data_IF_261692101324
#
_entry.id   IF_261692101324
#
_cell.length_a   1.000
_cell.length_b   1.000
_cell.length_c   1.000
_cell.angle_alpha   90.00
_cell.angle_beta   90.00
_cell.angle_gamma   90.00
#
_symmetry.space_group_name_H-M   'P 1'
#
loop_
_entity.id
_entity.type
_entity.pdbx_description
1 polymer ?
#
# COMPACT_ATOMS: atom_id res chain seq x y z
N UNK A 1 -9.54 23.68 -19.36
CA UNK A 1 -9.88 22.02 -18.68
C UNK A 1 -10.99 21.77 -18.28
N UNK A 2 -11.31 20.03 -18.83
CA UNK A 2 -12.91 20.02 -18.39
C UNK A 2 -13.25 19.65 -17.08
N UNK A 3 -14.50 19.95 -16.52
CA UNK A 3 -14.39 19.67 -15.22
C UNK A 3 -14.31 18.39 -14.57
N UNK A 4 -14.31 17.47 -15.76
CA UNK A 4 -13.97 15.92 -14.77
C UNK A 4 -12.49 15.85 -14.45
N UNK A 5 -11.56 16.27 -15.19
CA UNK A 5 -10.12 15.82 -14.82
C UNK A 5 -9.77 17.27 -13.71
N UNK A 6 -10.21 18.17 -13.47
CA UNK A 6 -10.19 19.12 -12.49
C UNK A 6 -11.04 18.32 -11.18
N UNK A 7 -11.92 17.67 -11.09
CA UNK A 7 -12.91 16.98 -9.99
C UNK A 7 -11.61 16.00 -9.98
N UNK A 8 -11.49 14.97 -10.85
CA UNK A 8 -10.57 13.92 -10.13
C UNK A 8 -9.02 14.14 -9.04
N UNK A 9 -8.00 15.50 -9.77
CA UNK A 9 -7.38 15.95 -9.63
C UNK A 9 -7.08 16.62 -7.79
N UNK A 10 -9.03 17.54 -7.66
CA UNK A 10 -8.86 18.08 -6.50
C UNK A 10 -9.55 16.68 -5.43
N UNK A 11 -9.96 15.74 -5.87
CA UNK A 11 -10.51 14.45 -4.56
C UNK A 11 -8.92 14.07 -4.63
N UNK A 12 -8.25 13.28 -5.42
CA UNK A 12 -7.54 13.05 -5.47
C UNK A 12 -5.86 13.57 -4.59
N UNK A 13 -6.13 14.65 -4.67
CA UNK A 13 -4.80 15.75 -3.55
C UNK A 13 -5.48 15.69 -2.62
N UNK A 14 -6.83 16.13 -2.23
CA UNK A 14 -7.13 15.85 -0.39
C UNK A 14 -7.18 14.67 -0.05
N UNK A 15 -7.25 13.92 -0.98
CA UNK A 15 -7.19 11.98 -0.47
C UNK A 15 -5.64 11.90 0.04
N UNK A 16 -4.86 11.88 -1.07
CA UNK A 16 -3.17 12.08 -0.81
C UNK A 16 -2.90 12.93 0.62
N UNK A 17 -3.31 14.01 0.33
CA UNK A 17 -3.09 14.65 1.44
C UNK A 17 -3.51 13.87 3.28
N UNK A 18 -4.39 13.68 2.49
CA UNK A 18 -5.17 13.15 4.02
C UNK A 18 -4.49 11.74 4.44
N UNK A 19 -3.93 10.89 3.77
CA UNK A 19 -3.62 9.74 3.86
C UNK A 19 -1.77 10.17 3.80
N UNK A 20 -1.43 11.09 3.25
CA UNK A 20 -0.14 11.28 3.99
C UNK A 20 0.15 11.93 5.30
N UNK A 21 -0.68 12.69 5.92
CA UNK A 21 -0.44 13.42 7.07
C UNK A 21 -1.48 12.41 8.40
N UNK A 22 -2.32 11.24 7.69
CA UNK A 22 -2.34 10.09 8.99
C UNK A 22 -0.76 9.58 9.09
N UNK A 23 -0.38 9.37 8.20
CA UNK A 23 1.06 8.68 8.45
C UNK A 23 2.14 9.10 8.55
N UNK A 24 1.95 10.35 8.33
CA UNK A 24 3.03 11.06 9.13
C UNK A 24 3.03 11.12 11.04
N UNK A 25 1.24 11.02 11.24
CA UNK A 25 1.18 11.05 12.55
C UNK A 25 1.63 10.16 12.85
N UNK A 26 1.56 8.73 12.60
CA UNK A 26 1.73 7.48 12.59
C UNK A 26 3.38 7.34 13.05
N UNK A 27 4.17 7.84 12.05
CA UNK A 27 5.10 7.99 11.63
C UNK A 27 5.93 8.77 13.01
N UNK A 28 5.10 9.66 13.39
CA UNK A 28 5.72 10.64 14.61
C UNK A 28 5.68 9.87 15.66
N UNK A 29 4.41 9.45 15.90
CA UNK A 29 4.29 8.41 17.12
C UNK A 29 5.23 7.00 17.36
N UNK A 30 5.65 6.99 16.31
CA UNK A 30 6.87 5.39 16.22
C UNK A 30 7.80 5.92 16.82
N UNK A 31 8.56 7.63 16.77
CA UNK A 31 9.44 8.24 16.62
C UNK A 31 9.29 8.47 18.38
N UNK A 32 8.34 9.06 19.18
CA UNK A 32 8.13 9.67 20.62
C UNK A 32 8.73 8.45 21.14
N UNK A 33 9.17 7.44 20.99
CA UNK A 33 10.24 6.70 21.99
C UNK A 33 9.32 6.41 23.71
N UNK A 34 7.96 6.78 23.48
CA UNK A 34 7.02 5.90 24.11
C UNK A 34 6.45 4.93 24.13
N UNK A 35 6.61 4.54 23.43
CA UNK A 35 6.04 3.08 22.71
C UNK A 35 6.53 2.05 23.09
N UNK A 36 6.35 1.14 24.34
CA UNK A 36 7.17 0.04 24.72
C UNK A 36 7.07 -1.02 24.20
N UNK A 37 7.33 -1.09 22.76
CA UNK A 37 7.13 -2.21 21.67
C UNK A 37 8.73 -2.64 21.53
N UNK A 38 8.76 -4.10 20.80
CA UNK A 38 9.99 -4.78 20.40
C UNK A 38 10.49 -3.99 18.74
N UNK A 39 11.53 -3.73 19.20
CA UNK A 39 12.30 -2.80 17.68
C UNK A 39 11.97 -3.95 16.47
N UNK A 40 12.07 -4.76 16.46
CA UNK A 40 11.53 -5.58 15.68
C UNK A 40 9.72 -5.42 14.73
N UNK A 41 8.88 -5.05 16.00
CA UNK A 41 7.54 -4.69 15.50
C UNK A 41 7.56 -3.28 14.86
N UNK A 42 8.25 -2.30 15.82
CA UNK A 42 8.41 -0.66 15.37
C UNK A 42 9.36 -0.46 14.33
N UNK A 43 10.54 -1.67 13.67
CA UNK A 43 10.67 -1.01 12.50
C UNK A 43 9.92 -1.83 11.31
N UNK A 44 8.83 -2.74 11.23
CA UNK A 44 7.63 -3.11 10.24
C UNK A 44 6.76 -2.23 10.10
N UNK A 45 6.61 -1.30 11.44
CA UNK A 45 5.02 -0.38 11.32
C UNK A 45 6.29 0.44 10.59
N UNK A 46 7.63 1.04 10.93
CA UNK A 46 8.43 2.27 10.24
C UNK A 46 8.15 1.74 8.92
N UNK A 47 8.84 0.98 8.36
CA UNK A 47 8.90 0.61 6.96
C UNK A 47 7.58 0.73 6.08
N UNK A 48 6.06 0.37 6.95
CA UNK A 48 5.28 -0.04 6.08
C UNK A 48 4.49 1.49 5.88
N UNK A 49 4.77 2.14 7.51
CA UNK A 49 4.24 3.50 7.36
C UNK A 49 5.04 4.46 6.09
N UNK A 50 6.16 4.46 6.13
CA UNK A 50 6.96 5.11 5.12
C UNK A 50 6.94 4.68 4.10
N UNK A 51 6.32 4.13 3.46
CA UNK A 51 5.79 3.47 2.20
C UNK A 51 4.43 3.79 1.63
N UNK A 52 3.44 4.11 2.78
CA UNK A 52 2.42 4.77 2.86
C UNK A 52 1.93 6.12 2.57
N UNK A 53 3.23 6.73 3.62
CA UNK A 53 3.95 8.27 2.82
C UNK A 53 4.00 8.58 1.45
N UNK A 54 4.92 7.64 0.81
CA UNK A 54 5.54 7.80 -0.47
C UNK A 54 4.42 7.59 -1.36
N UNK A 55 3.49 6.87 -1.18
CA UNK A 55 2.09 6.47 -2.12
C UNK A 55 1.62 7.29 -1.96
N UNK A 56 0.99 7.66 -0.83
CA UNK A 56 -0.29 9.39 -0.59
C UNK A 56 0.47 10.45 -1.41
N UNK A 57 1.95 10.51 -0.89
CA UNK A 57 2.63 11.87 -1.59
C UNK A 57 2.59 11.76 -2.82
N UNK A 58 3.08 10.67 -3.46
CA UNK A 58 3.33 10.85 -5.28
C UNK A 58 1.59 10.72 -5.74
N UNK A 59 0.78 9.82 -4.97
CA UNK A 59 -0.72 9.62 -5.67
C UNK A 59 -1.53 11.15 -5.89
N UNK A 60 -1.21 11.83 -4.53
CA UNK A 60 -1.73 13.26 -4.07
C UNK A 60 -0.87 14.10 -5.13
N UNK A 61 -0.10 14.01 -6.15
CA UNK A 61 0.52 15.07 -7.13
C UNK A 61 0.55 13.98 -8.40
N UNK A 62 0.02 13.11 -8.44
CA UNK A 62 0.18 12.36 -9.34
C UNK A 62 -1.03 11.84 -9.74
N UNK A 63 -2.05 12.42 -10.07
CA UNK A 63 -3.86 11.80 -10.20
C UNK A 63 -3.74 10.84 -11.77
N UNK A 64 -3.58 9.68 -11.08
CA UNK A 64 -3.78 8.72 -12.41
C UNK A 64 -5.17 8.13 -13.01
N UNK A 65 -5.66 8.37 -14.16
CA UNK A 65 -6.67 7.49 -14.61
C UNK A 65 -6.37 6.78 -15.53
N UNK A 66 -7.11 5.11 -14.93
CA UNK A 66 -6.84 3.99 -15.91
C UNK A 66 -8.45 4.25 -17.46
N UNK A 67 -8.04 4.13 -18.18
CA UNK A 67 -8.50 4.13 -19.57
C UNK A 67 -8.72 2.75 -20.17
N UNK A 68 -9.41 2.14 -21.09
CA UNK A 68 -9.78 0.71 -21.68
C UNK A 68 -9.94 1.13 -22.95
N UNK A 69 -9.51 1.08 -23.93
CA UNK A 69 -9.81 1.46 -25.48
C UNK A 69 -9.43 0.65 -26.52
N UNK A 70 -10.33 -0.10 -26.98
CA UNK A 70 -9.80 -0.84 -28.23
C UNK A 70 -8.48 -2.10 -28.21
N UNK A 71 -8.31 -3.21 -27.07
CA UNK A 71 -7.24 -3.79 -26.25
C UNK A 71 -6.23 -3.07 -25.74
N UNK A 72 -6.20 -1.49 -25.78
CA UNK A 72 -5.26 -0.81 -25.38
C UNK A 72 -5.43 -0.32 -23.42
N UNK A 73 -4.63 -0.45 -23.11
CA UNK A 73 -4.56 0.17 -21.57
C UNK A 73 -3.82 1.69 -21.46
N UNK A 74 -4.83 2.94 -21.10
CA UNK A 74 -4.42 4.23 -21.32
C UNK A 74 -4.14 4.15 -19.33
N UNK A 75 -2.74 5.28 -19.39
CA UNK A 75 -2.38 5.64 -17.67
C UNK A 75 -2.88 6.85 -18.00
N UNK A 76 -3.62 7.85 -17.81
CA UNK A 76 -3.56 8.65 -17.93
C UNK A 76 -3.24 9.99 -16.63
N UNK A 77 -2.23 10.14 -16.81
CA UNK A 77 -1.95 11.74 -15.35
C UNK A 77 -2.29 12.81 -15.60
N UNK A 78 -2.62 13.32 -14.83
CA UNK A 78 -3.56 14.69 -14.41
C UNK A 78 -2.45 15.13 -13.56
N UNK A 79 -2.61 16.72 -13.10
CA UNK A 79 -1.44 17.15 -12.19
C UNK A 79 -0.52 17.52 -12.47
N UNK A 80 0.69 17.51 -11.16
CA UNK A 80 1.76 17.80 -11.54
C UNK A 80 2.47 17.68 -12.53
N UNK A 81 2.72 16.29 -12.62
CA UNK A 81 3.38 15.37 -12.84
C UNK A 81 3.51 15.68 -14.77
N UNK A 82 2.68 16.16 -15.38
CA UNK A 82 2.74 16.19 -16.99
C UNK A 82 3.55 18.52 -16.90
N UNK A 83 3.89 18.63 -15.57
CA UNK A 83 4.23 20.04 -15.57
C UNK A 83 5.97 19.26 -15.27
N UNK A 84 6.28 18.54 -14.86
CA UNK A 84 7.60 18.15 -14.04
C UNK A 84 8.35 17.81 -15.39
N UNK A 85 9.81 18.03 -15.75
CA UNK A 85 10.73 17.60 -16.37
C UNK A 85 10.28 16.34 -16.81
N UNK A 86 10.66 15.71 -17.85
CA UNK A 86 10.37 14.71 -18.30
C UNK A 86 11.17 13.50 -17.40
N UNK A 87 12.42 13.37 -17.37
CA UNK A 87 12.77 12.62 -16.68
C UNK A 87 12.83 12.61 -15.05
N UNK A 88 12.25 13.90 -14.64
CA UNK A 88 11.53 13.77 -13.01
C UNK A 88 10.11 13.35 -13.13
N UNK A 89 8.88 13.14 -14.07
CA UNK A 89 7.93 12.41 -14.56
C UNK A 89 8.23 11.14 -14.06
N UNK A 90 9.46 10.54 -15.17
CA UNK A 90 9.80 9.09 -15.17
C UNK A 90 9.63 8.49 -13.48
N UNK A 91 11.01 9.43 -13.45
CA UNK A 91 11.42 8.64 -11.72
C UNK A 91 9.71 9.03 -10.99
N UNK A 92 9.26 9.66 -11.66
CA UNK A 92 8.15 9.37 -10.00
C UNK A 92 6.84 8.29 -10.49
N UNK A 93 6.89 8.06 -11.25
CA UNK A 93 5.83 7.62 -12.57
C UNK A 93 6.35 5.80 -11.61
N UNK A 94 7.80 5.27 -11.90
CA UNK A 94 8.70 4.27 -11.38
C UNK A 94 8.32 4.05 -10.14
N UNK A 95 9.03 4.97 -9.31
CA UNK A 95 8.49 4.83 -7.70
C UNK A 95 7.23 4.77 -7.83
N UNK A 96 5.83 5.69 -8.09
CA UNK A 96 4.59 4.92 -8.25
C UNK A 96 4.57 3.75 -8.05
N UNK A 97 4.97 2.86 -9.28
CA UNK A 97 4.60 1.76 -9.51
C UNK A 97 5.60 0.64 -8.02
N UNK A 98 6.49 0.70 -8.32
CA UNK A 98 7.13 0.35 -7.13
C UNK A 98 6.53 0.36 -5.63
N UNK A 99 5.79 1.57 -4.99
CA UNK A 99 5.36 1.70 -4.05
C UNK A 99 4.04 0.99 -4.37
N UNK A 100 3.42 0.41 -5.20
CA UNK A 100 2.21 -0.15 -5.60
C UNK A 100 2.30 -1.67 -5.20
N UNK A 101 3.69 -1.89 -5.90
CA UNK A 101 4.10 -3.43 -6.07
C UNK A 101 4.36 -3.50 -4.83
N UNK A 102 5.44 -2.61 -3.40
CA UNK A 102 5.59 -2.71 -2.43
C UNK A 102 3.92 -3.24 -1.50
N UNK A 103 2.89 -2.95 -1.95
CA UNK A 103 1.89 -2.96 -1.45
C UNK A 103 1.23 -4.75 -0.37
N UNK A 104 1.53 -5.51 -1.91
CA UNK A 104 1.48 -6.78 -1.35
C UNK A 104 2.61 -7.44 -1.21
N UNK A 105 3.80 -7.03 -2.27
CA UNK A 105 5.01 -7.95 -1.85
C UNK A 105 5.37 -7.30 -0.49
N UNK A 106 5.19 -6.49 0.18
CA UNK A 106 6.04 -6.14 1.51
C UNK A 106 5.14 -6.78 3.00
N UNK A 107 3.78 -7.22 2.52
CA UNK A 107 2.89 -8.08 2.98
C UNK A 107 3.24 -9.19 4.50
N UNK A 108 4.04 -9.83 3.54
CA UNK A 108 4.70 -11.08 4.11
C UNK A 108 5.34 -10.94 5.01
N UNK A 109 6.43 -9.64 5.26
CA UNK A 109 7.34 -9.74 5.93
C UNK A 109 7.02 -8.83 7.45
N UNK A 110 6.10 -8.28 7.83
CA UNK A 110 5.50 -8.52 9.18
C UNK A 110 4.86 -9.75 9.96
N UNK A 111 4.32 -10.49 8.82
CA UNK A 111 4.07 -11.42 9.14
C UNK A 111 5.23 -12.98 9.73
N UNK A 112 6.00 -12.87 8.66
CA UNK A 112 7.30 -14.01 8.89
C UNK A 112 7.90 -13.34 10.48
N UNK A 113 8.33 -11.83 10.54
CA UNK A 113 8.66 -11.16 11.69
C UNK A 113 7.96 -11.51 13.13
N UNK A 114 6.70 -11.63 13.18
CA UNK A 114 5.97 -12.06 14.01
C UNK A 114 5.96 -13.66 14.64
N UNK A 115 6.18 -13.98 13.17
CA UNK A 115 5.98 -16.18 12.94
C UNK A 115 7.50 -16.10 13.77
N UNK A 116 8.57 -15.29 13.72
CA UNK A 116 9.95 -16.42 13.85
C UNK A 116 10.26 -15.06 15.18
N UNK A 117 9.41 -14.02 15.55
CA UNK A 117 9.16 -13.89 17.09
C UNK A 117 8.81 -14.35 17.75
N UNK A 118 7.80 -15.48 17.74
CA UNK A 118 6.85 -16.16 18.65
C UNK A 118 7.44 -17.88 18.69
N UNK A 119 7.90 -18.36 17.35
CA UNK A 119 8.26 -19.36 17.20
C UNK A 119 9.66 -19.68 16.92
N UNK A 120 10.91 -18.96 16.82
CA UNK A 120 12.47 -18.84 16.53
C UNK A 120 12.42 -17.81 18.00
N UNK A 121 12.50 -17.93 18.90
CA UNK A 121 12.73 -16.81 19.80
C UNK A 121 14.36 -16.82 20.09
N UNK A 122 15.06 -17.61 19.92
CA UNK A 122 16.53 -17.35 19.80
C UNK A 122 16.75 -17.29 18.75
N UNK A 123 16.25 -16.87 17.55
CA UNK A 123 17.11 -15.99 16.95
C UNK A 123 17.49 -14.77 16.76
N UNK A 124 18.36 -13.95 16.47
CA UNK A 124 18.71 -12.36 16.93
C UNK A 124 17.87 -11.79 16.29
N UNK A 125 17.63 -10.38 16.55
CA UNK A 125 16.35 -9.32 15.95
C UNK A 125 17.27 -9.03 14.45
N UNK A 126 18.47 -8.91 13.68
CA UNK A 126 19.03 -8.62 12.69
C UNK A 126 18.59 -9.96 11.71
N UNK A 127 18.95 -10.82 12.49
CA UNK A 127 18.57 -12.45 11.49
C UNK A 127 17.11 -12.40 11.20
N UNK A 128 16.31 -11.76 12.34
CA UNK A 128 14.33 -12.34 11.70
C UNK A 128 14.14 -11.08 10.76
N UNK A 129 14.81 -10.19 10.97
CA UNK A 129 14.79 -8.80 9.84
C UNK A 129 15.02 -9.56 8.42
N UNK A 130 16.25 -9.58 8.49
CA UNK A 130 17.21 -10.19 7.53
C UNK A 130 15.92 -11.35 6.54
N UNK A 131 15.78 -12.21 7.48
CA UNK A 131 14.97 -13.29 6.87
C UNK A 131 13.47 -12.82 6.07
N UNK A 132 12.75 -12.07 7.18
CA UNK A 132 11.93 -11.28 6.71
C UNK A 132 11.93 -10.41 5.52
N UNK A 133 12.35 -9.77 4.98
CA UNK A 133 12.51 -8.55 4.21
C UNK A 133 13.20 -8.94 3.46
N UNK A 134 14.42 -10.11 3.09
CA UNK A 134 14.99 -10.54 1.93
C UNK A 134 13.86 -11.20 0.85
N UNK A 135 12.77 -12.14 1.40
CA UNK A 135 11.48 -12.47 0.75
C UNK A 135 10.95 -11.34 -0.27
N UNK A 136 10.91 -10.57 0.55
CA UNK A 136 9.78 -9.14 -0.47
C UNK A 136 11.22 -8.23 -1.20
N UNK A 137 12.46 -8.53 -0.78
CA UNK A 137 13.49 -7.81 -2.45
C UNK A 137 13.09 -8.89 -3.02
N UNK A 138 13.02 -9.90 -3.24
CA UNK A 138 13.29 -11.23 -4.40
C UNK A 138 11.72 -10.81 -4.75
N UNK A 139 11.05 -10.67 -4.04
CA UNK A 139 9.60 -10.49 -4.98
C UNK A 139 9.93 -9.39 -5.91
N UNK A 140 9.81 -8.34 -5.16
CA UNK A 140 10.04 -7.01 -6.00
C UNK A 140 11.24 -7.32 -6.98
N UNK A 141 12.01 -7.59 -6.87
CA UNK A 141 13.49 -7.53 -8.21
C UNK A 141 12.67 -8.33 -9.01
N UNK A 142 12.02 -9.62 -9.05
CA UNK A 142 10.68 -10.15 -10.31
C UNK A 142 9.70 -9.49 -11.15
N UNK A 143 9.21 -8.16 -10.44
CA UNK A 143 8.77 -7.12 -10.77
C UNK A 143 8.68 -5.76 -11.68
N UNK A 144 10.39 -5.39 -11.62
CA UNK A 144 10.30 -4.84 -12.40
C UNK A 144 10.47 -4.88 -13.65
N UNK A 145 10.22 -3.83 -14.57
CA UNK A 145 9.97 -3.63 -15.88
C UNK A 145 9.88 -2.28 -16.38
N UNK A 146 10.77 -2.02 -17.31
CA UNK A 146 10.43 -0.68 -18.06
C UNK A 146 9.34 -0.50 -19.50
N UNK A 147 9.03 0.52 -19.60
CA UNK A 147 8.46 0.38 -20.91
C UNK A 147 9.36 1.29 -21.62
N UNK A 148 8.69 1.05 -23.20
CA UNK A 148 9.61 1.59 -24.20
C UNK A 148 9.17 2.93 -24.27
N UNK A 149 10.14 3.94 -24.83
CA UNK A 149 9.82 5.37 -24.94
C UNK A 149 9.24 5.61 -25.95
N UNK A 150 9.81 5.15 -27.33
CA UNK A 150 9.31 4.81 -28.62
C UNK A 150 7.39 5.37 -28.53
N UNK A 151 7.00 4.49 -27.87
CA UNK A 151 5.36 4.14 -28.04
C UNK A 151 4.68 5.92 -27.19
N UNK A 152 5.51 6.21 -26.49
CA UNK A 152 5.02 7.67 -25.82
C UNK A 152 3.86 8.27 -26.40
N UNK A 153 4.72 8.85 -27.79
CA UNK A 153 3.65 9.96 -28.43
C UNK A 153 2.71 10.07 -28.77
N UNK A 154 2.46 8.95 -29.29
CA UNK A 154 1.74 8.04 -30.46
C UNK A 154 -0.01 7.40 -28.78
N UNK A 155 0.64 6.75 -27.98
CA UNK A 155 -0.10 7.09 -26.94
C UNK A 155 -0.73 8.11 -26.30
N UNK A 156 -0.15 9.30 -26.07
CA UNK A 156 -0.27 10.58 -25.70
C UNK A 156 -1.41 11.37 -26.51
N UNK A 157 -1.15 11.21 -27.94
CA UNK A 157 -1.97 12.03 -28.97
C UNK A 157 -3.67 10.95 -28.90
N UNK A 158 -3.79 9.82 -28.81
CA UNK A 158 -4.94 8.95 -28.27
C UNK A 158 -5.59 9.17 -27.63
N UNK A 159 -4.68 9.21 -25.87
CA UNK A 159 -5.28 10.01 -25.02
C UNK A 159 -5.94 11.04 -25.03
N UNK A 160 -5.50 12.12 -25.67
CA UNK A 160 -5.67 13.41 -25.90
C UNK A 160 -6.93 13.43 -26.62
N UNK A 161 -7.52 13.31 -27.06
CA UNK A 161 -8.67 12.73 -28.35
C UNK A 161 -9.30 11.74 -27.79
N UNK A 162 -8.85 10.76 -26.80
CA UNK A 162 -10.30 9.99 -25.61
C UNK A 162 -10.43 10.61 -24.76
N UNK A 163 -9.88 11.79 -24.18
CA UNK A 163 -10.07 12.83 -23.47
C UNK A 163 -11.16 14.43 -23.60
N UNK A 164 -10.71 14.18 -24.90
CA UNK A 164 -11.13 14.96 -25.42
C UNK A 164 -10.17 16.86 -24.61
N UNK A 165 -8.92 16.81 -24.55
CA UNK A 165 -7.92 17.64 -23.91
C UNK A 165 -6.97 18.23 -24.83
N UNK A 166 -7.59 19.64 -25.02
CA UNK A 166 -6.42 20.46 -25.64
C UNK A 166 -4.97 20.03 -25.92
N UNK A 167 -3.73 20.45 -26.49
CA UNK A 167 -2.58 20.20 -26.74
C UNK A 167 -1.87 21.24 -25.83
N UNK A 168 -2.89 22.37 -25.05
CA UNK A 168 -2.15 23.28 -23.84
C UNK A 168 -2.64 22.72 -23.16
N UNK A 169 -3.31 21.87 -22.80
CA UNK A 169 -3.40 21.14 -21.66
C UNK A 169 -2.68 20.27 -21.05
N UNK A 170 -1.72 20.14 -20.19
CA UNK A 170 -0.44 19.24 -19.61
C UNK A 170 -1.21 17.99 -19.24
N UNK A 171 -1.11 16.86 -19.68
CA UNK A 171 -1.45 15.72 -19.64
C UNK A 171 -0.46 14.72 -20.39
N UNK A 172 -0.14 13.57 -19.39
CA UNK A 172 1.06 12.65 -19.26
C UNK A 172 -0.05 11.62 -20.03
N UNK A 173 0.51 10.92 -20.97
CA UNK A 173 -0.22 9.27 -20.93
C UNK A 173 0.84 8.01 -21.27
N UNK A 174 0.70 7.27 -20.96
CA UNK A 174 1.36 6.21 -20.83
C UNK A 174 0.09 5.13 -21.65
N UNK A 175 1.21 4.09 -22.12
CA UNK A 175 -0.40 3.00 -22.94
C UNK A 175 0.20 1.58 -22.74
N UNK A 176 -0.33 0.88 -22.92
CA UNK A 176 -0.34 -0.96 -23.32
C UNK A 176 -0.82 -1.85 -23.81
N UNK A 177 -0.47 -2.69 -24.51
CA UNK A 177 -1.28 -3.43 -25.59
C UNK A 177 -1.84 -4.19 -24.10
N UNK A 178 -3.46 -4.87 -24.69
CA UNK A 178 -3.54 -6.20 -23.36
C UNK A 178 -3.49 -7.25 -24.53
N UNK A 179 -2.91 -7.07 -25.98
CA UNK A 179 -2.38 -8.51 -26.42
C UNK A 179 -1.43 -9.07 -26.19
N UNK A 180 -1.39 -10.54 -26.02
CA UNK A 180 0.30 -11.15 -25.98
C UNK A 180 0.88 -10.97 -26.79
N UNK A 181 0.55 -11.25 -28.41
CA UNK A 181 1.53 -10.83 -29.19
C UNK A 181 2.20 -9.82 -29.64
N UNK A 182 1.81 -8.82 -28.83
CA UNK A 182 2.38 -7.41 -29.06
C UNK A 182 3.44 -7.16 -27.91
N UNK A 183 4.21 -6.61 -28.41
CA UNK A 183 5.81 -6.00 -27.97
C UNK A 183 5.59 -5.08 -27.06
N UNK A 184 4.45 -4.04 -26.98
CA UNK A 184 4.05 -3.53 -25.59
C UNK A 184 3.22 -3.70 -25.05
N UNK A 185 3.01 -5.28 -24.75
CA UNK A 185 1.71 -5.90 -24.12
C UNK A 185 2.21 -5.55 -22.57
N UNK A 186 1.22 -5.51 -21.99
CA UNK A 186 1.06 -5.35 -20.40
C UNK A 186 1.14 -6.78 -19.63
N UNK A 187 0.61 -7.77 -20.79
CA UNK A 187 0.40 -9.35 -20.54
C UNK A 187 1.85 -9.85 -19.71
N UNK A 188 2.60 -9.99 -20.04
CA UNK A 188 4.23 -10.38 -19.42
C UNK A 188 4.71 -9.99 -18.24
N UNK A 189 4.04 -8.48 -17.76
CA UNK A 189 4.44 -7.86 -16.47
C UNK A 189 3.23 -8.42 -15.54
N UNK A 190 1.66 -8.53 -15.93
CA UNK A 190 0.40 -8.78 -15.49
C UNK A 190 0.71 -10.45 -14.83
N UNK A 191 1.23 -11.28 -15.88
CA UNK A 191 1.17 -12.63 -15.91
C UNK A 191 2.69 -13.37 -15.29
N UNK A 192 3.52 -12.72 -15.51
CA UNK A 192 5.12 -12.90 -14.82
C UNK A 192 5.69 -12.40 -13.97
N UNK A 193 5.35 -10.93 -13.52
CA UNK A 193 5.46 -10.00 -12.64
C UNK A 193 4.46 -10.08 -11.67
N UNK A 194 3.35 -9.48 -11.93
CA UNK A 194 2.33 -9.15 -10.72
C UNK A 194 1.61 -10.46 -10.00
N UNK A 195 1.20 -11.75 -11.20
CA UNK A 195 0.15 -12.85 -10.84
C UNK A 195 1.11 -13.56 -9.86
N UNK A 196 2.32 -13.90 -10.55
CA UNK A 196 3.22 -14.83 -9.47
C UNK A 196 3.90 -14.34 -7.83
N UNK A 197 4.23 -12.58 -8.16
CA UNK A 197 4.39 -11.66 -6.39
C UNK A 197 3.38 -11.78 -5.85
N UNK A 198 2.22 -12.03 -6.42
CA UNK A 198 0.86 -11.41 -5.38
C UNK A 198 0.62 -12.70 -4.52
N UNK A 199 0.45 -13.97 -6.02
CA UNK A 199 0.13 -15.11 -5.54
C UNK A 199 1.50 -15.61 -4.00
N UNK A 200 2.57 -15.70 -4.44
CA UNK A 200 3.54 -16.23 -3.65
C UNK A 200 3.79 -15.11 -2.31
N UNK A 201 3.40 -14.31 -1.84
CA UNK A 201 3.45 -13.39 -1.09
C UNK A 201 2.41 -13.74 -0.46
N UNK A 202 1.20 -13.70 -1.07
CA UNK A 202 -0.30 -14.21 -0.28
C UNK A 202 -0.46 -15.57 0.69
N UNK A 203 0.13 -16.42 0.05
CA UNK A 203 0.38 -17.66 0.05
C UNK A 203 1.73 -18.21 1.41
N UNK A 204 2.84 -17.01 1.63
CA UNK A 204 3.55 -17.16 2.40
C UNK A 204 2.76 -16.32 3.67
N UNK A 205 2.03 -15.33 3.24
CA UNK A 205 1.05 -14.67 4.00
C UNK A 205 0.06 -15.58 5.36
N UNK A 206 -0.74 -16.66 4.39
CA UNK A 206 -1.36 -17.62 4.41
C UNK A 206 -1.14 -18.58 5.46
N UNK A 207 0.40 -18.78 5.34
CA UNK A 207 1.45 -19.89 6.04
C UNK A 207 1.24 -19.54 7.40
N UNK A 208 1.87 -18.32 7.27
CA UNK A 208 2.60 -17.52 8.79
C UNK A 208 1.55 -17.41 9.45
N UNK A 209 0.09 -16.49 8.95
CA UNK A 209 -0.76 -16.12 9.70
C UNK A 209 -1.61 -17.51 10.34
N UNK A 210 -1.47 -18.86 9.81
CA UNK A 210 -1.87 -20.09 9.99
C UNK A 210 -0.92 -20.57 11.32
N UNK A 211 0.29 -20.19 11.21
CA UNK A 211 1.49 -20.80 12.22
C UNK A 211 1.02 -19.91 13.19
N UNK A 212 0.67 -18.49 13.55
CA UNK A 212 0.93 -17.78 14.00
C UNK A 212 -0.03 -18.14 15.30
N UNK A 213 -1.34 -18.78 14.22
CA UNK A 213 -2.76 -18.62 15.09
C UNK A 213 -2.26 -19.94 15.78
N UNK A 214 -2.11 -20.70 15.53
CA UNK A 214 -1.23 -22.38 16.19
C UNK A 214 -1.23 -21.97 17.56
N UNK A 215 0.04 -20.99 16.95
CA UNK A 215 1.49 -20.52 17.95
C UNK A 215 0.78 -19.95 19.19
N UNK A 216 -0.40 -19.40 18.76
CA UNK A 216 -1.20 -18.26 20.62
C UNK A 216 -2.44 -19.06 20.84
N UNK A 217 -2.99 -20.21 20.03
CA UNK A 217 -4.58 -20.99 20.79
C UNK A 217 -3.72 -21.92 21.05
N UNK A 218 -3.03 -23.33 20.24
CA UNK A 218 -2.93 -24.19 20.81
C UNK A 218 -1.52 -24.73 21.51
N UNK A 219 -0.51 -24.15 21.51
CA UNK A 219 0.27 -24.10 22.06
C UNK A 219 0.24 -23.49 23.52
N UNK A 220 -0.06 -24.06 24.58
CA UNK A 220 -0.39 -23.13 25.83
C UNK A 220 1.22 -22.45 26.43
N UNK A 221 1.33 -20.97 26.13
CA UNK A 221 2.58 -20.31 26.36
C UNK A 221 2.65 -20.19 28.01
N UNK A 222 2.47 -21.84 28.60
CA UNK A 222 2.69 -21.21 29.94
C UNK A 222 3.64 -20.47 30.51
N UNK A 223 4.41 -20.14 30.25
CA UNK A 223 5.70 -19.16 30.63
C UNK A 223 5.81 -17.58 29.88
N UNK A 224 4.72 -17.27 29.42
CA UNK A 224 4.12 -15.85 28.81
C UNK A 224 3.05 -15.21 29.56
N UNK A 225 3.53 -13.37 30.37
CA UNK A 225 2.61 -12.59 30.99
C UNK A 225 1.26 -12.50 29.82
N UNK A 226 0.24 -12.78 30.11
CA UNK A 226 -1.18 -12.74 30.05
C UNK A 226 -0.70 -11.27 29.97
N UNK A 227 -0.49 -9.92 29.41
CA UNK A 227 -0.12 -9.32 29.54
C UNK A 227 0.51 -9.09 27.91
N UNK A 228 1.37 -9.96 27.84
CA UNK A 228 1.67 -10.09 26.73
C UNK A 228 1.37 -11.30 24.92
N UNK A 229 0.35 -11.40 25.53
CA UNK A 229 -0.04 -12.82 24.61
C UNK A 229 -1.38 -11.85 24.33
N UNK A 230 -1.70 -11.09 25.06
CA UNK A 230 -3.13 -10.24 24.66
C UNK A 230 -2.45 -9.15 23.50
N UNK A 231 -1.19 -8.65 24.00
CA UNK A 231 -0.32 -7.52 22.73
C UNK A 231 -0.24 -8.19 21.43
N UNK A 232 0.37 -9.77 21.63
CA UNK A 232 0.54 -10.27 20.79
C UNK A 232 -0.42 -11.02 19.58
N UNK A 233 -1.58 -11.46 20.34
CA UNK A 233 -3.13 -11.44 19.67
C UNK A 233 -3.68 -10.10 19.18
N UNK A 234 -3.53 -8.89 19.35
CA UNK A 234 -4.15 -7.52 19.01
C UNK A 234 -2.52 -7.59 17.67
N UNK A 235 -1.74 -7.34 18.26
CA UNK A 235 -0.63 -7.47 16.57
C UNK A 235 -1.20 -8.34 15.47
N UNK A 236 -1.51 -9.42 16.05
CA UNK A 236 -1.92 -10.61 14.69
C UNK A 236 -2.85 -10.10 14.28
N UNK A 237 -3.94 -9.55 15.11
CA UNK A 237 -5.64 -8.96 14.62
C UNK A 237 -5.27 -8.10 13.57
N UNK A 238 -4.35 -6.61 13.88
CA UNK A 238 -3.60 -5.57 13.40
C UNK A 238 -3.11 -6.35 11.99
N UNK A 239 -2.16 -7.39 11.54
CA UNK A 239 -1.61 -7.85 10.86
C UNK A 239 -2.43 -8.59 9.86
N UNK A 240 -3.00 -9.24 10.49
CA UNK A 240 -4.36 -9.82 9.31
C UNK A 240 -5.52 -8.74 8.50
N UNK A 241 -5.84 -7.76 9.08
CA UNK A 241 -6.26 -6.16 8.95
C UNK A 241 -5.48 -5.43 7.79
N UNK A 242 -4.24 -5.59 8.13
CA UNK A 242 -3.11 -4.65 7.38
C UNK A 242 -2.94 -5.82 5.71
N UNK A 243 -2.78 -6.92 6.05
CA UNK A 243 -2.71 -7.69 4.95
C UNK A 243 -4.12 -8.28 4.22
N UNK A 244 -4.43 -7.98 5.04
CA UNK A 244 -6.32 -8.88 3.80
C UNK A 244 -6.74 -7.62 3.31
N UNK A 245 -6.63 -6.31 3.57
CA UNK A 245 -7.29 -5.19 3.35
C UNK A 245 -6.56 -4.90 1.83
N UNK A 246 -5.29 -4.97 1.39
CA UNK A 246 -4.92 -4.99 0.51
C UNK A 246 -5.62 -5.56 -0.70
N UNK A 247 -5.76 -7.27 -0.33
CA UNK A 247 -6.53 -7.76 -1.27
C UNK A 247 -8.00 -7.44 -1.78
N UNK A 248 -8.71 -6.71 -0.91
CA UNK A 248 -10.04 -6.62 -0.55
C UNK A 248 -10.40 -5.88 -2.05
N UNK A 249 -9.45 -4.76 -1.76
CA UNK A 249 -9.25 -3.03 -2.36
C UNK A 249 -8.64 -3.29 -3.94
N UNK A 250 -7.88 -4.03 -3.69
CA UNK A 250 -7.14 -4.51 -4.95
C UNK A 250 -8.12 -5.77 -5.75
N UNK A 251 -9.15 -6.43 -5.08
CA UNK A 251 -9.22 -7.38 -5.87
C UNK A 251 -10.43 -6.77 -7.07
N UNK A 252 -11.07 -5.52 -6.49
CA UNK A 252 -12.14 -4.48 -7.57
C UNK A 252 -10.95 -4.07 -9.46
N UNK A 253 -9.90 -3.54 -8.89
CA UNK A 253 -9.45 -3.43 -10.35
C UNK A 253 -8.56 -4.33 -11.14
N UNK A 254 -7.87 -5.36 -10.03
CA UNK A 254 -7.85 -6.82 -10.67
C UNK A 254 -8.85 -7.44 -11.67
N UNK A 255 -9.91 -7.96 -10.88
CA UNK A 255 -11.18 -8.00 -11.59
C UNK A 255 -11.63 -7.28 -12.38
N UNK A 256 -11.57 -6.07 -12.78
CA UNK A 256 -12.06 -5.14 -13.99
C UNK A 256 -10.71 -5.24 -15.00
N UNK A 257 -10.11 -5.24 -14.50
CA UNK A 257 -8.44 -5.79 -15.94
C UNK A 257 -8.65 -7.12 -16.32
N UNK A 258 -8.71 -8.32 -15.41
CA UNK A 258 -9.39 -8.93 -16.26
C UNK A 258 -10.54 -9.71 -16.58
N UNK A 259 -11.61 -9.00 -16.35
CA UNK A 259 -13.30 -8.61 -17.30
C UNK A 259 -12.54 -7.76 -18.22
N UNK A 260 -11.34 -7.09 -18.65
CA UNK A 260 -11.06 -6.52 -19.65
C UNK A 260 -10.68 -7.09 -21.02
N UNK A 261 -9.79 -7.96 -20.16
CA UNK A 261 -9.04 -9.05 -21.18
C UNK A 261 -9.43 -9.92 -21.67
N UNK A 262 -10.21 -10.54 -20.81
CA UNK A 262 -11.31 -11.64 -21.44
C UNK A 262 -12.55 -11.99 -21.50
N UNK A 263 -13.42 -10.58 -20.90
CA UNK A 263 -14.78 -10.40 -21.26
C UNK A 263 -15.07 -10.56 -22.62
N UNK A 264 -16.27 -11.12 -23.32
CA UNK A 264 -16.91 -10.73 -24.69
C UNK A 264 -16.93 -9.34 -24.71
N UNK A 265 -17.10 -8.66 -23.78
CA UNK A 265 -17.72 -7.08 -24.09
C UNK A 265 -15.96 -6.47 -24.41
N UNK A 266 -14.71 -7.01 -24.78
CA UNK A 266 -14.08 -6.24 -25.28
C UNK A 266 -14.39 -5.08 -26.77
N UNK A 267 -15.83 -5.36 -26.58
CA UNK A 267 -16.50 -4.33 -27.83
C UNK A 267 -17.07 -3.16 -27.45
N UNK A 268 -17.60 -2.97 -25.74
CA UNK A 268 -18.46 -2.13 -25.51
C UNK A 268 -17.58 -1.30 -24.80
N UNK A 269 -18.43 0.09 -24.60
CA UNK A 269 -17.97 0.92 -23.51
C UNK A 269 -17.31 0.99 -22.38
N UNK A 270 -16.48 0.33 -21.85
CA UNK A 270 -16.13 0.19 -20.42
C UNK A 270 -15.18 1.04 -19.96
N UNK A 271 -15.19 2.00 -21.32
CA UNK A 271 -14.26 3.86 -21.29
C UNK A 271 -15.06 3.96 -19.60
N UNK A 272 -16.18 4.21 -19.53
CA UNK A 272 -16.37 5.24 -18.34
C UNK A 272 -16.96 4.80 -16.94
N UNK A 273 -16.69 3.08 -17.21
CA UNK A 273 -16.42 2.90 -15.89
C UNK A 273 -15.18 2.72 -15.06
N UNK A 274 -14.10 2.96 -15.61
CA UNK A 274 -12.99 2.93 -14.83
C UNK A 274 -12.08 4.16 -14.32
N UNK A 275 -13.32 5.25 -14.67
CA UNK A 275 -12.77 6.81 -14.80
C UNK A 275 -12.94 6.80 -13.09
N UNK A 276 -14.16 6.58 -13.05
CA UNK A 276 -14.32 7.02 -11.31
C UNK A 276 -13.96 6.82 -9.83
N UNK A 277 -13.86 5.36 -10.09
CA UNK A 277 -13.47 4.41 -9.30
C UNK A 277 -12.04 4.04 -8.50
N UNK A 278 -10.84 3.76 -9.28
CA UNK A 278 -9.49 3.76 -8.71
C UNK A 278 -8.87 4.49 -8.66
N UNK A 279 -8.63 6.12 -8.88
CA UNK A 279 -7.87 6.79 -8.07
C UNK A 279 -8.05 6.62 -6.70
N UNK A 280 -9.35 7.12 -6.13
CA UNK A 280 -9.90 7.20 -4.85
C UNK A 280 -9.18 5.75 -4.08
N UNK A 281 -9.48 4.63 -4.79
CA UNK A 281 -9.48 3.36 -4.58
C UNK A 281 -8.20 3.22 -3.60
N UNK A 282 -7.19 3.49 -4.07
CA UNK A 282 -5.58 3.60 -3.70
C UNK A 282 -5.29 4.24 -2.39
N UNK A 283 -6.25 5.38 -2.46
CA UNK A 283 -5.76 6.59 -1.45
C UNK A 283 -6.29 6.24 -0.52
N UNK A 284 -7.98 5.46 -0.48
CA UNK A 284 -8.25 5.75 0.60
C UNK A 284 -7.62 4.34 1.58
N UNK A 285 -7.05 3.77 1.13
CA UNK A 285 -6.31 2.28 1.29
C UNK A 285 -5.32 2.92 2.04
N UNK A 286 -4.50 3.38 1.49
CA UNK A 286 -3.31 4.66 2.55
C UNK A 286 -3.58 5.25 3.80
N UNK A 287 -4.99 5.88 3.33
CA UNK A 287 -6.11 6.08 4.70
C UNK A 287 -6.42 5.52 5.94
N UNK A 288 -6.76 4.21 5.34
CA UNK A 288 -7.42 3.38 6.51
C UNK A 288 -5.63 2.45 7.20
N UNK A 289 -5.07 2.24 6.18
CA UNK A 289 -3.62 1.52 6.68
C UNK A 289 -2.75 2.61 7.76
N UNK A 290 -3.07 3.71 7.46
CA UNK A 290 -2.95 5.13 8.54
C UNK A 290 -3.70 4.88 9.83
N UNK A 291 -4.70 4.75 9.72
CA UNK A 291 -5.35 4.67 10.91
C UNK A 291 -5.66 3.23 11.87
N UNK A 292 -5.88 2.54 10.71
CA UNK A 292 -5.34 1.03 11.79
C UNK A 292 -3.97 0.72 12.41
N UNK A 293 -2.75 2.25 11.64
CA UNK A 293 -1.56 2.06 12.31
C UNK A 293 -2.16 2.61 13.69
N UNK A 294 -2.42 4.05 13.44
CA UNK A 294 -2.63 4.97 14.55
C UNK A 294 -3.34 4.07 16.09
N UNK A 295 -4.36 3.10 15.30
CA UNK A 295 -5.47 2.87 16.09
C UNK A 295 -4.47 1.72 17.18
N UNK A 296 -3.75 1.15 16.52
CA UNK A 296 -2.67 0.10 16.88
C UNK A 296 -1.80 0.64 18.10
N UNK A 297 -1.02 1.89 17.75
CA UNK A 297 0.14 2.84 18.45
C UNK A 297 -0.42 3.77 19.39
N UNK A 298 -1.68 3.90 19.40
CA UNK A 298 -2.85 4.50 20.64
C UNK A 298 -3.56 3.76 21.69
N UNK A 299 -3.33 2.14 21.14
CA UNK A 299 -3.42 1.16 22.24
C UNK A 299 -2.50 0.50 22.96
N UNK A 300 -1.25 0.92 22.52
CA UNK A 300 0.60 0.81 23.11
C UNK A 300 1.20 1.79 24.01
N UNK A 301 0.27 2.65 23.89
CA UNK A 301 0.55 4.13 25.19
C UNK A 301 -0.02 2.93 26.57
N UNK A 302 1.22 3.18 27.43
CA UNK A 302 0.58 2.84 28.98
C UNK A 302 -0.42 3.47 29.42
N UNK A 303 -1.57 3.00 29.90
CA UNK A 303 -2.00 4.03 30.97
C UNK A 303 -1.39 5.12 31.55
N UNK A 304 -1.60 6.39 31.01
CA UNK A 304 -0.77 7.44 31.58
C UNK A 304 -1.18 6.99 33.04
N UNK A 305 -0.52 6.65 33.68
CA UNK A 305 -0.10 6.75 35.39
C UNK A 305 -0.91 7.69 35.52
N UNK A 306 -2.19 7.81 36.65
CA UNK A 306 -3.19 8.45 36.92
C UNK A 306 -1.92 9.48 37.69
N UNK A 307 -1.83 10.06 37.64
CA UNK A 307 -0.75 11.49 38.87
C UNK A 307 -1.79 11.03 39.94
N UNK A 308 -1.08 10.59 40.79
CA UNK A 308 -1.72 9.76 42.28
C UNK A 308 -2.35 10.82 42.68
N UNK A 309 -3.67 11.04 42.58
CA UNK A 309 -4.33 11.41 44.22
C UNK A 309 -3.90 11.21 45.45
N UNK A 310 -2.32 10.57 45.50
CA UNK A 310 -1.45 10.79 46.70
C UNK A 310 -1.48 12.52 46.98
N UNK A 311 -1.93 13.82 46.29
CA UNK A 311 -1.51 14.70 46.96
C UNK A 311 -2.92 15.14 47.76
N UNK A 312 -3.85 14.35 48.27
CA UNK A 312 -4.97 15.13 48.87
C UNK A 312 -5.66 14.07 49.98
N UNK A 313 -4.41 13.86 50.97
CA UNK A 313 -4.98 12.99 51.75
C UNK A 313 -3.99 13.37 53.16
N UNK A 314 -3.03 14.40 52.90
CA UNK A 314 -2.20 14.79 54.08
C UNK A 314 -2.61 16.36 54.97
N UNK A 315 -3.57 16.40 54.62
CA UNK A 315 -4.25 17.55 55.16
C UNK A 315 -5.36 17.79 56.40
N UNK A 316 -5.49 16.21 56.68
CA UNK A 316 -7.21 16.32 57.65
C UNK A 316 -6.14 15.31 58.91
N UNK A 317 -4.75 15.64 59.73
CA UNK A 317 -4.58 15.18 60.69
C UNK A 317 -4.27 16.31 61.18
N UNK A 318 -4.06 17.50 61.33
CA UNK A 318 -4.11 19.32 62.08
C UNK A 318 -5.43 19.32 62.28
N UNK A 319 -6.30 18.72 63.31
CA UNK A 319 -7.12 19.37 64.26
C UNK A 319 -7.67 18.80 64.86
#
# INVERSE_FOLDING_TARGET
MSFWPVLCIAVVAIEGFIGFAINVLALIYLFDGRLQTKATYKLSLVVSTMQFIGLSAISGFATMCHLFHNQIMFLVYFGLLPILPQIASDVALVTLVLLVFGIWEMAPAPCILQYLALCKPHFSTPKRLLMAYSVCIVLHYCSLFFTDVEYRAECAEIGRHVFNVSDDEGVEVHCASLRFEDKHSVMPIALFGVLPSYTIGYFIFGICCFKIYRALNVYKMDTKSLKTQQLQKRFFKTLLLQGLLPLLVLSLPVGVFFAGVFGPCQQYKFVRFSFHSKPSILIIFTTIQGLVSLSFLRKLKPPSTVQSLSSRNTDSRAH
#
